data_IF_280806365835
#
_entry.id   IF_280806365835
#
_cell.length_a   1.000
_cell.length_b   1.000
_cell.length_c   1.000
_cell.angle_alpha   90.00
_cell.angle_beta   90.00
_cell.angle_gamma   90.00
#
_symmetry.space_group_name_H-M   'P 1'
#
loop_
_entity.id
_entity.type
_entity.pdbx_description
1 polymer ?
#
# COMPACT_ATOMS: atom_id res chain seq x y z
N UNK A 1 21.80 -5.35 4.87
CA UNK A 1 20.78 -5.06 6.07
C UNK A 1 21.50 -6.25 6.59
N UNK A 2 21.86 -6.52 7.58
CA UNK A 2 22.22 -7.48 8.98
C UNK A 2 20.93 -7.84 9.56
N UNK A 3 20.09 -7.31 9.78
CA UNK A 3 19.33 -7.72 10.88
C UNK A 3 18.21 -6.68 10.07
N UNK A 4 16.58 -7.25 10.61
CA UNK A 4 15.73 -6.21 10.53
C UNK A 4 15.58 -5.19 11.69
N UNK A 5 15.81 -3.74 11.09
CA UNK A 5 15.56 -2.70 12.49
C UNK A 5 14.68 -3.20 13.12
N UNK A 6 14.45 -2.97 14.50
CA UNK A 6 13.23 -2.90 15.66
C UNK A 6 12.70 -1.46 15.16
N UNK A 7 10.88 -1.88 14.96
CA UNK A 7 10.13 -1.06 14.55
C UNK A 7 9.20 -1.26 15.62
N UNK A 8 8.38 0.09 16.02
CA UNK A 8 7.38 0.06 17.37
C UNK A 8 6.14 -0.81 16.20
N UNK A 9 5.91 -0.72 15.45
CA UNK A 9 4.67 -1.27 14.81
C UNK A 9 4.65 -2.57 14.27
N UNK A 10 5.94 -2.92 13.87
CA UNK A 10 5.96 -4.42 13.72
C UNK A 10 7.09 -4.95 13.83
N UNK A 11 6.35 -6.58 14.68
CA UNK A 11 7.13 -7.46 14.74
C UNK A 11 7.49 -8.62 13.94
N UNK A 12 8.60 -8.94 13.67
CA UNK A 12 9.02 -10.23 13.09
C UNK A 12 9.33 -11.31 13.73
N UNK A 13 9.24 -12.62 12.91
CA UNK A 13 9.48 -14.17 13.70
C UNK A 13 11.23 -14.15 13.33
N UNK A 14 11.86 -14.95 13.79
CA UNK A 14 13.34 -15.17 14.01
C UNK A 14 13.76 -15.42 12.34
N UNK A 15 13.16 -15.90 11.78
CA UNK A 15 13.33 -16.44 10.24
C UNK A 15 12.69 -15.45 9.04
N UNK A 16 12.45 -14.32 9.85
CA UNK A 16 11.46 -13.60 8.32
C UNK A 16 12.66 -13.02 7.40
N UNK A 17 13.61 -12.68 7.89
CA UNK A 17 14.67 -11.81 7.01
C UNK A 17 15.22 -13.11 5.71
N UNK A 18 15.71 -14.27 6.55
CA UNK A 18 15.72 -15.52 5.71
C UNK A 18 15.13 -15.99 4.89
N UNK A 19 14.11 -16.36 5.52
CA UNK A 19 12.67 -16.62 4.70
C UNK A 19 12.91 -15.78 3.44
N UNK A 20 12.51 -14.24 3.44
CA UNK A 20 11.91 -13.52 2.44
C UNK A 20 12.86 -13.39 1.63
N UNK A 21 14.38 -13.56 2.04
CA UNK A 21 15.32 -13.42 1.16
C UNK A 21 15.74 -15.13 0.02
N UNK A 22 15.60 -15.82 0.79
CA UNK A 22 15.65 -17.35 -0.16
C UNK A 22 14.67 -17.72 -1.00
N UNK A 23 13.07 -17.21 -1.12
CA UNK A 23 12.57 -17.29 -2.02
C UNK A 23 12.68 -16.27 -2.95
N UNK A 24 13.51 -15.87 -3.06
CA UNK A 24 14.04 -14.47 -4.21
C UNK A 24 15.04 -14.56 -4.65
N UNK A 25 16.06 -15.63 -4.35
CA UNK A 25 17.19 -16.06 -4.49
C UNK A 25 18.30 -14.89 -4.10
N UNK A 26 17.92 -14.21 -3.31
CA UNK A 26 18.91 -13.66 -2.31
C UNK A 26 19.37 -13.60 -1.17
N UNK A 27 19.84 -15.17 -1.05
CA UNK A 27 20.03 -15.67 0.47
C UNK A 27 22.11 -15.47 0.39
N UNK A 28 22.44 -14.53 0.25
CA UNK A 28 23.99 -14.21 0.13
C UNK A 28 23.70 -12.83 0.54
N UNK A 29 24.67 -12.19 1.32
CA UNK A 29 25.27 -10.59 1.12
C UNK A 29 25.45 -10.23 -0.24
N UNK A 30 26.56 -11.03 -0.67
CA UNK A 30 27.26 -10.76 -2.21
C UNK A 30 26.32 -10.78 -2.86
N UNK A 31 25.14 -11.38 -2.81
CA UNK A 31 23.81 -11.43 -4.04
C UNK A 31 23.09 -10.14 -3.79
N UNK A 32 22.54 -9.78 -2.71
CA UNK A 32 21.75 -8.78 -1.97
C UNK A 32 22.57 -7.28 -2.52
N UNK A 33 23.87 -7.08 -2.28
CA UNK A 33 24.86 -6.29 -2.58
C UNK A 33 24.74 -5.71 -3.92
N UNK A 34 25.33 -6.83 -4.84
CA UNK A 34 25.05 -6.94 -6.18
C UNK A 34 23.98 -6.69 -6.87
N UNK A 35 22.47 -6.93 -5.95
CA UNK A 35 21.51 -6.40 -7.04
C UNK A 35 21.21 -4.97 -6.17
N UNK A 36 21.54 -4.56 -5.12
CA UNK A 36 21.53 -3.04 -4.70
C UNK A 36 22.10 -2.28 -5.68
N UNK A 37 23.74 -2.77 -5.73
CA UNK A 37 24.40 -1.99 -6.72
C UNK A 37 24.14 -1.69 -8.03
N UNK A 38 23.30 -2.49 -8.59
CA UNK A 38 22.85 -2.75 -10.08
C UNK A 38 21.76 -1.16 -10.19
N UNK A 39 21.00 -1.18 -8.89
CA UNK A 39 19.73 -0.30 -9.05
C UNK A 39 20.39 1.11 -8.69
N UNK A 40 21.86 1.41 -7.24
CA UNK A 40 22.17 2.68 -7.44
C UNK A 40 22.95 2.90 -8.87
N UNK A 41 23.45 1.70 -9.48
CA UNK A 41 24.41 2.80 -10.25
C UNK A 41 23.09 3.01 -11.65
N UNK A 42 22.02 2.34 -11.91
CA UNK A 42 20.93 2.96 -12.98
C UNK A 42 20.55 3.97 -12.33
N UNK A 43 20.21 4.21 -11.32
CA UNK A 43 19.28 5.09 -10.96
C UNK A 43 20.01 6.61 -10.65
N UNK A 44 21.42 6.75 -10.73
CA UNK A 44 22.07 7.61 -10.78
C UNK A 44 22.63 8.05 -12.22
N UNK A 45 22.32 7.01 -13.48
CA UNK A 45 22.63 7.11 -14.69
C UNK A 45 21.13 8.20 -15.61
N UNK A 46 19.84 8.03 -14.84
CA UNK A 46 18.87 8.58 -15.02
C UNK A 46 18.71 9.97 -15.07
N UNK A 47 18.72 10.52 -15.83
CA UNK A 47 18.91 12.21 -15.79
C UNK A 47 17.33 12.96 -15.49
N UNK A 48 15.87 12.16 -15.51
CA UNK A 48 15.07 12.51 -15.28
C UNK A 48 14.29 12.17 -14.00
N UNK A 49 15.56 11.65 -12.84
CA UNK A 49 15.07 11.47 -11.63
C UNK A 49 15.90 12.97 -10.49
N UNK A 50 14.89 13.48 -9.90
CA UNK A 50 14.94 14.58 -9.15
C UNK A 50 15.53 13.91 -7.46
N UNK A 51 15.58 12.52 -6.86
CA UNK A 51 16.64 11.96 -6.11
C UNK A 51 17.50 11.01 -6.88
N UNK A 52 18.39 10.87 -6.41
CA UNK A 52 18.93 9.46 -7.13
C UNK A 52 20.06 8.71 -5.64
N UNK A 53 19.81 9.52 -4.72
CA UNK A 53 20.36 8.97 -3.35
C UNK A 53 19.39 7.87 -2.55
N UNK A 54 18.70 7.06 -2.82
CA UNK A 54 17.82 6.10 -1.63
C UNK A 54 19.14 5.27 -1.07
N UNK A 55 17.92 5.03 0.70
CA UNK A 55 19.20 3.83 1.37
C UNK A 55 19.08 2.72 0.78
N UNK A 56 20.42 1.75 1.12
CA UNK A 56 20.37 0.67 0.62
C UNK A 56 19.20 -0.39 1.40
N UNK A 57 18.74 -0.25 2.51
CA UNK A 57 17.52 -1.12 2.79
C UNK A 57 16.53 -0.70 2.46
N UNK A 58 16.14 0.81 1.62
CA UNK A 58 15.16 1.33 0.81
C UNK A 58 15.45 0.13 -0.95
N UNK A 59 16.16 0.68 -1.29
CA UNK A 59 16.41 -0.41 -2.24
C UNK A 59 16.37 -2.06 -2.01
N UNK A 60 17.18 -2.53 -1.10
CA UNK A 60 17.08 -4.02 -0.69
C UNK A 60 15.34 -4.14 -0.66
N UNK A 61 14.14 -3.83 0.03
CA UNK A 61 12.90 -3.51 -0.08
C UNK A 61 12.34 -3.52 -0.90
N UNK A 62 12.78 -2.78 -2.19
CA UNK A 62 12.03 -2.45 -3.15
C UNK A 62 12.05 -3.52 -4.24
N UNK A 63 13.46 -4.10 -4.13
CA UNK A 63 13.98 -5.37 -5.17
C UNK A 63 13.39 -6.51 -4.18
N UNK A 64 13.08 -6.39 -2.92
CA UNK A 64 12.34 -7.73 -2.15
C UNK A 64 10.82 -7.78 -2.91
N UNK A 65 9.94 -6.55 -2.90
CA UNK A 65 9.13 -6.55 -3.14
C UNK A 65 8.65 -6.50 -4.99
N UNK A 66 9.44 -6.63 -5.85
CA UNK A 66 9.96 -6.91 -6.91
C UNK A 66 10.25 -7.92 -7.11
N UNK A 67 10.52 -9.55 -6.18
CA UNK A 67 10.26 -10.66 -6.41
C UNK A 67 12.16 -11.14 -7.19
N UNK A 68 12.89 -10.46 -6.14
CA UNK A 68 14.53 -10.54 -6.65
C UNK A 68 14.92 -9.74 -8.02
N UNK A 69 13.68 -9.46 -8.61
CA UNK A 69 14.19 -8.57 -10.17
C UNK A 69 14.56 -7.25 -10.03
N UNK A 70 15.64 -6.70 -10.54
CA UNK A 70 16.37 -5.62 -10.34
C UNK A 70 15.39 -4.64 -11.40
N UNK A 71 15.27 -5.22 -12.83
CA UNK A 71 14.53 -4.73 -13.65
C UNK A 71 13.08 -3.94 -13.48
N UNK A 72 12.16 -5.41 -12.59
CA UNK A 72 11.10 -4.50 -12.36
C UNK A 72 11.24 -3.67 -10.92
N UNK A 73 12.32 -3.54 -10.44
CA UNK A 73 12.41 -2.48 -9.33
C UNK A 73 12.99 -1.14 -9.74
N UNK A 74 13.53 -1.38 -11.01
CA UNK A 74 13.86 -0.32 -11.64
C UNK A 74 12.05 0.70 -12.40
N UNK A 75 11.25 -0.37 -12.88
CA UNK A 75 10.01 0.10 -13.31
C UNK A 75 9.42 0.43 -12.23
N UNK A 76 9.66 -0.30 -11.01
CA UNK A 76 8.86 0.36 -10.04
C UNK A 76 8.74 1.74 -9.56
N UNK A 77 10.27 1.72 -9.21
CA UNK A 77 10.99 2.85 -8.56
C UNK A 77 10.69 4.49 -9.70
N UNK A 78 10.69 4.13 -11.20
CA UNK A 78 10.61 4.83 -12.28
C UNK A 78 9.32 5.81 -11.81
N UNK A 79 8.26 4.05 -11.96
CA UNK A 79 6.47 4.82 -11.45
C UNK A 79 6.45 5.72 -10.81
N UNK A 80 6.64 5.22 -9.08
CA UNK A 80 6.69 5.86 -7.76
C UNK A 80 6.85 7.46 -8.39
N UNK A 81 8.04 7.54 -8.25
CA UNK A 81 8.62 8.99 -8.74
C UNK A 81 7.66 9.91 -9.83
N UNK A 82 7.68 9.47 -11.13
CA UNK A 82 6.25 9.45 -12.20
C UNK A 82 5.38 10.31 -11.47
N UNK A 83 4.71 9.17 -10.82
CA UNK A 83 3.39 9.30 -10.14
C UNK A 83 3.26 10.94 -8.80
N UNK A 84 4.68 10.76 -8.03
CA UNK A 84 4.78 12.39 -7.27
C UNK A 84 4.64 13.27 -8.36
N UNK A 85 5.02 13.65 -9.18
CA UNK A 85 5.13 14.14 -10.68
C UNK A 85 3.61 14.63 -11.12
N UNK A 86 3.15 13.52 -11.53
CA UNK A 86 2.28 13.34 -12.40
C UNK A 86 0.30 13.69 -11.60
N UNK A 87 0.70 13.15 -10.40
CA UNK A 87 -0.41 13.18 -9.17
C UNK A 87 0.23 13.75 -7.96
N UNK A 88 0.68 14.98 -7.96
CA UNK A 88 1.21 15.77 -6.45
C UNK A 88 0.00 15.93 -5.59
N UNK A 89 -1.18 15.80 -5.62
CA UNK A 89 -2.06 15.84 -4.78
C UNK A 89 -2.13 14.52 -3.96
N UNK A 90 -2.14 13.62 -4.21
CA UNK A 90 -1.77 12.38 -3.50
C UNK A 90 -0.53 12.11 -2.48
N UNK A 91 0.42 12.84 -2.75
CA UNK A 91 1.93 13.28 -2.20
C UNK A 91 2.10 14.33 -1.28
N UNK A 92 0.92 15.09 -1.00
CA UNK A 92 1.24 16.45 -0.38
C UNK A 92 1.41 15.38 1.52
N UNK A 93 2.23 16.65 1.89
CA UNK A 93 3.09 16.30 3.40
C UNK A 93 1.59 16.88 4.49
N UNK A 94 1.13 16.01 4.68
CA UNK A 94 0.21 16.62 6.02
C UNK A 94 0.34 16.15 7.30
N UNK A 95 -0.13 16.53 8.12
CA UNK A 95 0.44 15.98 9.72
C UNK A 95 -1.32 14.80 9.62
N UNK A 96 -0.56 13.51 9.88
CA UNK A 96 -1.53 12.30 9.56
C UNK A 96 -3.08 12.35 11.18
N UNK A 97 -2.76 13.12 11.70
CA UNK A 97 -4.07 13.57 12.53
C UNK A 97 -4.74 14.80 11.38
N UNK A 98 -4.42 15.20 11.15
CA UNK A 98 -5.72 16.12 10.39
C UNK A 98 -6.12 15.34 9.24
N UNK A 99 -5.40 14.47 8.67
CA UNK A 99 -5.85 13.61 7.48
C UNK A 99 -7.14 12.67 7.77
N UNK A 100 -7.02 11.83 8.90
CA UNK A 100 -7.97 10.98 9.12
C UNK A 100 -8.85 11.57 10.44
N UNK A 101 -8.96 13.14 11.11
CA UNK A 101 -9.96 13.64 11.87
C UNK A 101 -11.11 13.52 11.03
N UNK A 102 -11.58 14.00 9.82
CA UNK A 102 -12.70 13.69 9.12
C UNK A 102 -13.20 12.34 9.22
N UNK A 103 -12.72 11.05 9.39
CA UNK A 103 -12.94 9.73 9.20
C UNK A 103 -13.09 9.01 10.76
N UNK A 104 -12.95 10.32 11.76
CA UNK A 104 -12.92 9.69 13.32
C UNK A 104 -14.76 9.09 13.28
N UNK A 105 -14.53 8.12 14.35
CA UNK A 105 -16.21 7.28 14.19
C UNK A 105 -16.47 6.51 12.67
N UNK A 106 -15.74 6.05 11.82
CA UNK A 106 -16.00 6.58 10.32
C UNK A 106 -14.98 4.84 10.34
N UNK A 107 -13.86 5.13 10.47
CA UNK A 107 -12.98 4.17 10.15
C UNK A 107 -11.84 4.39 10.48
N UNK A 108 -11.76 2.88 11.22
CA UNK A 108 -10.26 2.30 12.53
C UNK A 108 -9.64 1.16 11.17
N UNK A 109 -8.15 1.47 11.09
CA UNK A 109 -7.73 0.92 10.17
C UNK A 109 -6.24 0.70 11.13
N UNK A 110 -5.50 -0.04 10.86
CA UNK A 110 -3.66 -0.15 10.99
C UNK A 110 -3.45 -1.55 10.28
N UNK A 111 -1.85 -1.75 10.63
CA UNK A 111 -1.25 -3.07 10.10
C UNK A 111 -1.14 -3.52 11.76
N UNK A 112 -1.75 -5.17 11.63
CA UNK A 112 -1.27 -5.84 12.66
C UNK A 112 0.08 -6.42 12.68
N UNK A 113 0.75 -6.51 14.11
CA UNK A 113 2.09 -6.16 14.44
C UNK A 113 2.82 -7.39 14.22
N UNK A 114 2.17 -8.87 14.20
CA UNK A 114 2.78 -9.71 13.77
C UNK A 114 2.27 -10.43 12.37
N UNK A 115 3.29 -10.86 11.80
CA UNK A 115 3.22 -11.70 10.74
C UNK A 115 2.37 -13.14 10.73
N UNK A 116 1.87 -13.12 9.43
CA UNK A 116 1.09 -14.53 9.17
C UNK A 116 2.15 -15.81 9.35
N UNK A 117 2.23 -17.14 9.19
CA UNK A 117 2.79 -18.50 8.54
C UNK A 117 4.03 -18.06 7.47
N UNK A 118 3.37 -17.31 6.70
CA UNK A 118 4.24 -17.44 5.19
C UNK A 118 4.74 -16.04 4.97
N UNK A 119 4.58 -15.17 6.40
CA UNK A 119 5.39 -14.12 6.75
C UNK A 119 4.61 -12.62 5.95
N UNK A 120 3.42 -12.73 5.69
CA UNK A 120 2.81 -11.64 5.41
C UNK A 120 2.18 -10.72 6.57
N UNK A 121 2.14 -9.67 5.90
CA UNK A 121 1.49 -8.53 6.61
C UNK A 121 0.42 -8.41 6.69
N UNK A 122 -0.63 -7.92 7.84
CA UNK A 122 -1.91 -7.89 7.62
C UNK A 122 -2.63 -6.85 7.30
N UNK A 123 -3.00 -5.51 6.89
CA UNK A 123 -3.60 -4.57 6.79
C UNK A 123 -5.30 -4.44 7.21
N UNK A 124 -5.71 -4.16 7.85
CA UNK A 124 -7.37 -3.77 8.55
C UNK A 124 -7.80 -2.80 8.49
N UNK A 125 -8.84 -2.76 7.89
CA UNK A 125 -10.00 -1.68 7.55
C UNK A 125 -11.28 -2.06 8.11
N UNK A 126 -11.44 -1.32 9.20
CA UNK A 126 -12.81 -1.29 9.63
C UNK A 126 -13.70 -0.55 9.48
N UNK A 127 -14.82 -0.20 8.63
CA UNK A 127 -15.60 0.31 8.58
C UNK A 127 -16.51 0.91 9.29
N UNK A 128 -16.76 1.96 10.45
CA UNK A 128 -18.14 1.52 11.44
C UNK A 128 -18.91 2.59 11.25
N UNK A 129 -19.08 3.53 10.07
CA UNK A 129 -19.38 4.86 9.59
C UNK A 129 -20.61 4.67 9.61
N UNK A 130 -21.75 5.17 10.23
CA UNK A 130 -22.88 4.97 9.35
C UNK A 130 -23.22 6.03 8.16
N UNK A 131 -22.54 7.12 8.40
CA UNK A 131 -22.79 8.94 7.63
C UNK A 131 -21.47 9.25 7.43
N UNK A 132 -21.01 9.34 6.30
CA UNK A 132 -20.41 9.56 5.20
C UNK A 132 -20.24 11.31 5.08
N UNK A 133 -19.43 12.33 5.74
CA UNK A 133 -19.55 14.23 5.58
C UNK A 133 -18.97 14.40 4.52
N UNK A 134 -17.47 13.67 4.45
CA UNK A 134 -16.59 14.27 3.51
C UNK A 134 -16.15 13.47 2.38
N UNK A 135 -15.66 13.82 0.96
CA UNK A 135 -15.03 13.02 0.06
C UNK A 135 -13.45 12.30 1.00
N UNK A 136 -13.52 10.99 0.31
CA UNK A 136 -12.72 10.19 0.37
C UNK A 136 -10.98 10.21 -0.22
N UNK A 137 -11.04 12.11 -0.38
CA UNK A 137 -9.66 12.30 -1.07
C UNK A 137 -8.72 12.31 0.24
N UNK A 138 -8.93 12.79 1.54
CA UNK A 138 -7.31 12.93 2.69
C UNK A 138 -7.29 11.39 2.87
N UNK A 139 -8.50 10.68 2.71
CA UNK A 139 -8.34 9.37 3.39
C UNK A 139 -7.32 8.36 2.13
N UNK A 140 -7.24 8.65 0.98
CA UNK A 140 -6.62 8.00 -0.15
C UNK A 140 -5.23 9.19 -0.08
N UNK A 141 -5.09 10.43 0.37
CA UNK A 141 -3.37 10.96 0.53
C UNK A 141 -2.97 10.10 1.99
N UNK A 142 -3.48 9.73 3.07
CA UNK A 142 -3.53 8.99 3.95
C UNK A 142 -3.02 7.34 3.74
N UNK A 143 -4.13 7.32 2.64
CA UNK A 143 -3.34 5.55 2.19
C UNK A 143 -2.01 5.29 1.81
N UNK A 144 -1.50 6.38 0.76
CA UNK A 144 -0.63 6.80 0.17
C UNK A 144 0.68 7.21 1.26
N UNK A 145 0.68 7.63 2.11
CA UNK A 145 1.57 7.86 3.46
C UNK A 145 1.39 6.18 4.06
N UNK A 146 0.69 5.77 4.48
CA UNK A 146 0.87 4.43 4.86
C UNK A 146 1.93 3.36 3.92
N UNK A 147 1.55 3.72 2.55
CA UNK A 147 2.30 3.14 1.65
C UNK A 147 4.03 3.35 1.50
N UNK A 148 3.93 4.18 2.05
CA UNK A 148 5.48 5.54 2.46
C UNK A 148 6.03 4.43 3.62
N UNK A 149 5.27 4.15 4.48
CA UNK A 149 5.74 4.04 5.87
C UNK A 149 5.93 2.09 5.78
N UNK A 150 5.17 1.67 4.91
CA UNK A 150 5.48 0.17 4.44
C UNK A 150 7.05 0.20 3.59
N UNK A 151 6.82 0.92 2.71
CA UNK A 151 8.09 0.97 2.00
C UNK A 151 9.05 1.05 3.04
N UNK A 152 9.36 2.35 3.67
CA UNK A 152 10.27 2.39 4.67
C UNK A 152 10.75 1.61 5.55
N UNK A 153 9.88 0.43 6.41
CA UNK A 153 10.09 0.15 7.07
C UNK A 153 9.53 -1.42 7.45
N UNK A 154 8.88 -2.28 6.43
CA UNK A 154 8.38 -3.28 6.62
C UNK A 154 8.78 -4.79 5.89
N UNK A 155 9.44 -5.68 6.28
CA UNK A 155 9.90 -6.58 5.63
C UNK A 155 9.14 -7.44 5.95
N UNK A 156 8.39 -7.92 4.83
CA UNK A 156 7.75 -8.84 4.74
C UNK A 156 7.38 -9.67 3.22
N UNK A 157 6.97 -10.93 3.18
CA UNK A 157 6.61 -11.89 2.10
C UNK A 157 5.19 -11.38 1.25
N UNK A 158 4.91 -10.29 1.30
CA UNK A 158 3.39 -10.05 0.71
C UNK A 158 2.37 -9.27 1.89
N UNK A 159 1.45 -8.94 1.54
CA UNK A 159 0.38 -8.07 1.98
C UNK A 159 -1.29 -8.46 2.06
N UNK A 160 -1.74 -9.23 3.06
CA UNK A 160 -3.35 -9.43 3.11
C UNK A 160 -4.15 -8.54 3.47
N UNK A 161 -5.19 -8.10 2.86
CA UNK A 161 -5.73 -6.70 3.33
C UNK A 161 -7.69 -7.17 3.95
N UNK A 162 -7.48 -6.69 5.04
CA UNK A 162 -9.45 -7.09 5.64
C UNK A 162 -9.67 -6.03 5.42
N UNK A 163 -10.93 -6.00 4.35
CA UNK A 163 -11.75 -4.80 4.50
C UNK A 163 -12.94 -5.50 5.39
N UNK A 164 -13.40 -4.57 6.92
CA UNK A 164 -14.37 -5.25 7.49
C UNK A 164 -15.68 -4.59 7.16
N UNK A 165 -16.75 -4.70 6.87
CA UNK A 165 -18.01 -3.97 6.26
C UNK A 165 -19.16 -4.45 6.73
N UNK A 166 -19.11 -4.80 7.83
CA UNK A 166 -19.85 -5.45 8.80
C UNK A 166 -21.14 -4.91 9.13
N UNK A 167 -20.57 -3.25 9.81
CA UNK A 167 -21.09 -2.60 10.33
C UNK A 167 -21.53 -0.82 9.49
N UNK A 168 -21.27 -1.13 7.93
CA UNK A 168 -21.19 -0.12 7.36
C UNK A 168 -22.31 -0.13 6.53
N UNK A 169 -22.79 1.31 6.26
CA UNK A 169 -23.91 1.77 5.61
C UNK A 169 -23.58 2.21 4.11
N UNK A 170 -23.15 0.69 3.19
CA UNK A 170 -22.64 1.29 2.00
C UNK A 170 -23.26 2.09 0.84
N UNK A 171 -24.64 2.53 0.81
CA UNK A 171 -25.51 3.30 0.45
C UNK A 171 -24.85 5.15 0.15
N UNK A 172 -24.53 5.20 1.65
CA UNK A 172 -23.86 6.21 2.02
C UNK A 172 -22.49 5.98 1.91
N UNK A 173 -21.30 4.91 2.05
CA UNK A 173 -20.56 5.09 1.61
C UNK A 173 -20.31 5.14 -0.24
N UNK A 174 -20.84 4.74 -0.78
CA UNK A 174 -20.90 5.00 -2.39
C UNK A 174 -20.93 6.28 -3.02
N UNK A 175 -22.30 6.87 -2.08
CA UNK A 175 -22.54 8.18 -2.54
C UNK A 175 -21.16 9.36 -2.31
N UNK A 176 -20.07 9.25 -1.60
CA UNK A 176 -19.25 10.00 -1.54
C UNK A 176 -17.81 9.40 -1.58
N UNK A 177 -17.45 8.30 -2.35
CA UNK A 177 -16.40 7.79 -3.55
C UNK A 177 -16.72 7.97 -4.42
N UNK A 178 -15.41 9.11 -5.35
CA UNK A 178 -15.35 9.29 -6.78
C UNK A 178 -14.51 8.46 -7.02
N UNK A 179 -14.95 7.76 -8.21
CA UNK A 179 -14.87 6.44 -9.19
C UNK A 179 -13.48 7.22 -9.32
N UNK A 180 -13.15 8.10 -10.00
CA UNK A 180 -11.50 8.38 -10.35
C UNK A 180 -10.64 8.76 -9.18
N UNK A 181 -10.70 9.40 -8.44
CA UNK A 181 -9.73 9.00 -7.03
C UNK A 181 -9.49 7.74 -6.65
N UNK A 182 -10.22 6.97 -6.77
CA UNK A 182 -10.22 5.43 -5.81
C UNK A 182 -9.32 5.02 -7.21
N UNK A 183 -9.64 5.01 -8.76
CA UNK A 183 -8.70 4.75 -9.10
C UNK A 183 -7.33 5.26 -9.79
N UNK A 184 -7.27 6.68 -9.00
CA UNK A 184 -5.76 6.72 -9.52
C UNK A 184 -4.95 6.29 -8.09
N UNK A 185 -5.84 6.52 -6.80
CA UNK A 185 -5.27 5.94 -5.64
C UNK A 185 -5.08 4.58 -5.59
N UNK A 186 -5.56 4.09 -6.11
CA UNK A 186 -5.50 2.30 -6.63
C UNK A 186 -4.29 2.16 -8.13
N UNK A 187 -3.93 2.80 -8.15
CA UNK A 187 -3.37 2.98 -9.45
C UNK A 187 -1.71 3.18 -8.97
N UNK A 188 -1.56 4.09 -7.66
CA UNK A 188 -0.86 4.35 -7.12
C UNK A 188 0.14 3.08 -6.21
N UNK A 189 -0.77 2.28 -5.38
CA UNK A 189 -0.81 1.39 -4.41
C UNK A 189 -0.15 0.83 -5.13
N UNK A 190 -0.95 -0.22 -6.43
CA UNK A 190 -0.94 -1.39 -7.15
C UNK A 190 0.20 -0.82 -8.23
N UNK A 191 0.42 -0.23 -9.06
CA UNK A 191 1.50 0.01 -9.88
C UNK A 191 2.75 0.60 -9.24
N UNK A 192 2.57 1.98 -8.32
CA UNK A 192 3.82 2.48 -8.20
C UNK A 192 4.54 1.65 -7.06
N UNK A 193 3.52 1.79 -5.97
CA UNK A 193 4.03 1.10 -4.56
C UNK A 193 4.45 -0.75 -4.72
N UNK A 194 3.89 -1.10 -5.42
CA UNK A 194 3.50 -2.33 -6.47
C UNK A 194 3.51 -3.24 -5.48
N UNK A 195 3.08 -3.11 -4.63
CA UNK A 195 3.25 -4.12 -3.09
C UNK A 195 2.47 -5.42 -3.49
N UNK A 196 2.94 -6.82 -3.14
CA UNK A 196 2.39 -7.93 -3.56
C UNK A 196 1.06 -7.97 -2.48
N UNK A 197 -0.10 -8.04 -3.25
CA UNK A 197 -1.32 -7.90 -2.56
C UNK A 197 -1.54 -9.67 -2.56
N UNK A 198 -1.47 -10.32 -1.77
CA UNK A 198 -1.86 -12.24 -1.79
C UNK A 198 -3.03 -12.47 -1.20
N UNK A 199 -3.74 -11.47 -0.86
CA UNK A 199 -5.60 -11.58 -0.57
C UNK A 199 -6.48 -10.35 -0.29
N UNK A 200 -7.60 -10.34 -1.06
CA UNK A 200 -7.99 -9.07 -0.34
C UNK A 200 -9.50 -9.90 0.12
N UNK A 201 -9.67 -9.58 1.41
CA UNK A 201 -10.68 -10.41 2.50
C UNK A 201 -11.60 -9.51 2.57
N UNK A 202 -13.01 -9.62 2.07
CA UNK A 202 -13.87 -8.60 2.62
C UNK A 202 -14.86 -9.33 4.09
N UNK A 203 -14.86 -9.26 5.09
CA UNK A 203 -15.99 -9.09 6.13
C UNK A 203 -17.35 -8.71 5.92
N UNK A 204 -18.16 -9.43 5.31
CA UNK A 204 -19.53 -8.94 5.16
C UNK A 204 -20.58 -10.10 5.02
N UNK A 205 -21.93 -9.49 5.34
CA UNK A 205 -23.00 -10.77 4.86
C UNK A 205 -23.88 -9.61 3.98
N UNK A 206 -24.24 -8.53 4.01
CA UNK A 206 -24.88 -7.39 2.87
C UNK A 206 -24.42 -7.57 1.27
N UNK A 207 -25.50 -8.68 0.92
CA UNK A 207 -25.49 -8.65 -1.05
C UNK A 207 -25.28 -7.49 -1.65
N UNK A 208 -25.47 -6.05 -0.69
CA UNK A 208 -25.17 -4.97 -1.25
C UNK A 208 -23.81 -4.35 -1.50
N UNK A 209 -22.62 -5.02 -0.47
CA UNK A 209 -21.35 -5.10 -0.68
C UNK A 209 -21.04 -5.90 -1.48
N UNK A 210 -21.44 -7.52 -1.33
CA UNK A 210 -20.94 -8.43 -2.55
C UNK A 210 -21.96 -7.84 -4.47
N UNK A 211 -22.47 -7.09 -4.63
CA UNK A 211 -22.85 -6.64 -5.90
C UNK A 211 -22.01 -4.71 -5.95
N UNK A 212 -21.59 -4.77 -4.76
CA UNK A 212 -20.71 -3.18 -4.89
C UNK A 212 -18.99 -3.91 -5.35
N UNK A 213 -18.93 -4.47 -4.96
CA UNK A 213 -17.45 -5.59 -4.88
C UNK A 213 -17.49 -6.12 -6.59
N UNK A 214 -18.74 -6.60 -6.62
CA UNK A 214 -18.61 -7.15 -8.28
C UNK A 214 -18.51 -6.34 -9.53
N UNK A 215 -19.43 -4.75 -9.03
CA UNK A 215 -19.37 -4.08 -10.25
C UNK A 215 -18.46 -2.85 -10.31
N UNK A 216 -17.87 -2.54 -8.79
CA UNK A 216 -17.08 -1.81 -8.90
C UNK A 216 -15.61 -1.87 -8.65
N UNK A 217 -15.05 -2.53 -7.25
CA UNK A 217 -13.90 -3.02 -7.20
C UNK A 217 -12.93 -4.09 -7.70
N UNK A 218 -14.19 -4.97 -8.47
CA UNK A 218 -13.66 -5.90 -9.86
C UNK A 218 -12.75 -5.23 -11.17
N UNK A 219 -13.99 -3.70 -10.91
CA UNK A 219 -13.40 -2.90 -12.51
C UNK A 219 -12.48 -2.38 -12.15
N UNK A 220 -11.94 -1.79 -11.30
CA UNK A 220 -10.54 -1.16 -10.96
C UNK A 220 -9.38 -1.91 -10.78
N UNK A 221 -9.53 -3.16 -10.54
CA UNK A 221 -8.93 -3.86 -9.84
C UNK A 221 -8.22 -4.60 -11.42
N UNK A 222 -6.83 -5.30 -11.44
CA UNK A 222 -6.55 -5.97 -12.61
C UNK A 222 -6.88 -7.81 -11.94
N UNK A 223 -6.59 -8.74 -13.58
CA UNK A 223 -7.25 -9.71 -12.95
C UNK A 223 -7.14 -10.67 -11.89
N UNK A 224 -5.52 -10.85 -11.72
CA UNK A 224 -4.85 -10.85 -10.64
C UNK A 224 -5.48 -11.08 -9.39
N UNK A 225 -5.58 -9.41 -9.16
CA UNK A 225 -5.92 -9.27 -7.40
C UNK A 225 -7.15 -9.08 -7.74
N UNK A 226 -8.49 -9.81 -9.09
CA UNK A 226 -10.09 -9.88 -8.75
C UNK A 226 -9.96 -11.33 -8.34
N UNK A 227 -8.71 -12.15 -8.56
CA UNK A 227 -8.68 -13.95 -8.80
C UNK A 227 -8.28 -13.85 -7.04
N UNK A 228 -8.10 -13.07 -6.34
CA UNK A 228 -7.25 -12.84 -4.70
C UNK A 228 -8.70 -12.27 -3.74
N UNK A 229 -9.95 -11.96 -4.35
CA UNK A 229 -10.57 -11.36 -3.62
C UNK A 229 -11.92 -12.64 -3.08
N UNK A 230 -11.92 -12.21 -2.07
CA UNK A 230 -12.36 -13.08 -0.69
C UNK A 230 -13.62 -13.00 0.17
N UNK A 231 -14.76 -13.45 -0.15
CA UNK A 231 -16.00 -12.28 0.60
C UNK A 231 -16.05 -13.54 1.86
N UNK A 232 -16.31 -12.98 3.15
CA UNK A 232 -16.63 -13.61 4.24
C UNK A 232 -17.67 -13.02 4.57
N UNK A 233 -19.05 -14.01 5.10
CA UNK A 233 -20.32 -13.59 5.53
C UNK A 233 -19.88 -13.80 6.94
N UNK A 234 -18.49 -14.37 7.62
CA UNK A 234 -18.76 -14.53 9.32
C UNK A 234 -17.01 -14.51 9.74
N UNK A 235 -16.66 -14.46 10.72
CA UNK A 235 -15.32 -14.41 10.94
C UNK A 235 -14.73 -15.82 11.04
N UNK A 236 -15.56 -17.05 11.22
CA UNK A 236 -14.81 -18.21 10.76
C UNK A 236 -14.14 -18.67 9.37
N UNK A 237 -14.78 -18.24 8.46
CA UNK A 237 -14.12 -18.14 7.54
C UNK A 237 -12.92 -17.39 6.96
N UNK A 238 -12.98 -16.29 8.07
CA UNK A 238 -11.83 -15.58 7.97
C UNK A 238 -10.60 -16.07 8.26
N UNK A 239 -10.60 -16.99 9.25
CA UNK A 239 -9.81 -17.58 10.43
C UNK A 239 -8.55 -18.60 9.46
N UNK A 240 -9.77 -19.20 8.42
CA UNK A 240 -8.49 -19.83 7.42
C UNK A 240 -7.31 -19.34 6.90
N UNK A 241 -7.65 -17.89 6.38
CA UNK A 241 -6.55 -17.26 5.73
C UNK A 241 -5.85 -16.45 6.80
N UNK A 242 -6.44 -16.19 7.93
CA UNK A 242 -5.76 -15.58 8.78
C UNK A 242 -5.48 -16.13 10.41
N UNK A 243 -4.91 -16.55 11.17
CA UNK A 243 -4.33 -16.82 12.44
C UNK A 243 -5.13 -16.12 13.18
N UNK A 244 -5.80 -16.82 14.13
CA UNK A 244 -6.25 -16.00 15.51
C UNK A 244 -5.69 -15.46 16.20
N UNK A 245 -4.56 -15.72 16.21
CA UNK A 245 -3.51 -15.07 17.07
C UNK A 245 -2.86 -13.99 16.91
N UNK A 246 -3.05 -13.78 15.83
CA UNK A 246 -3.02 -11.98 15.19
C UNK A 246 -3.70 -11.34 14.97
N UNK A 247 -4.98 -11.62 15.25
CA UNK A 247 -6.18 -11.20 15.20
C UNK A 247 -6.45 -10.43 16.15
N UNK A 248 -6.81 -9.24 16.21
CA UNK A 248 -7.18 -8.40 17.41
C UNK A 248 -8.82 -8.88 17.75
N UNK A 249 -8.99 -8.67 19.05
CA UNK A 249 -9.83 -8.76 20.00
C UNK A 249 -11.18 -8.82 19.31
N UNK A 250 -11.10 -7.89 18.26
CA UNK A 250 -12.79 -7.78 18.02
C UNK A 250 -13.38 -8.70 16.65
N UNK A 251 -12.14 -9.65 16.28
CA UNK A 251 -12.03 -10.35 15.62
C UNK A 251 -11.76 -12.13 16.32
N UNK A 252 -12.43 -11.87 17.76
CA UNK A 252 -11.93 -12.99 18.58
C UNK A 252 -10.19 -13.43 18.95
N UNK A 253 -9.63 -12.65 18.44
CA UNK A 253 -8.31 -12.87 18.19
C UNK A 253 -7.28 -12.49 20.17
N UNK A 254 -6.04 -12.65 20.04
CA UNK A 254 -5.25 -12.12 20.68
C UNK A 254 -4.70 -10.89 20.63
N UNK A 255 -4.78 -10.31 19.48
CA UNK A 255 -3.74 -8.78 19.31
C UNK A 255 -4.30 -8.08 20.06
N UNK A 256 -3.77 -6.80 19.90
CA UNK A 256 -4.90 -5.66 20.69
C UNK A 256 -5.43 -5.15 19.68
N UNK A 257 -6.50 -3.97 20.68
CA UNK A 257 -7.91 -3.99 19.94
C UNK A 257 -7.40 -3.44 18.54
N UNK A 258 -8.14 -2.95 17.62
CA UNK A 258 -7.96 -2.04 16.07
C UNK A 258 -7.97 -1.13 16.44
N UNK A 259 -9.05 -0.10 17.77
CA UNK A 259 -8.44 1.57 18.41
C UNK A 259 -7.10 1.66 18.71
N UNK A 260 -6.62 0.62 19.60
CA UNK A 260 -4.81 0.84 19.61
C UNK A 260 -4.47 0.49 18.70
N UNK A 261 -4.36 -0.12 18.01
CA UNK A 261 -3.69 -0.84 16.80
C UNK A 261 -3.28 0.67 15.69
N UNK A 262 -4.74 1.48 15.67
CA UNK A 262 -5.11 2.72 14.71
C UNK A 262 -4.27 4.12 15.47
N UNK A 263 -4.48 4.35 17.00
CA UNK A 263 -3.96 5.25 18.01
C UNK A 263 -2.71 5.35 17.55
N UNK A 264 -2.05 3.62 17.42
CA UNK A 264 -0.41 3.71 18.04
C UNK A 264 -0.08 3.82 16.41
N UNK A 265 -0.61 4.01 15.61
CA UNK A 265 -0.25 3.81 14.21
C UNK A 265 0.06 5.70 13.58
N UNK A 266 -1.06 6.52 13.91
CA UNK A 266 -1.48 7.94 13.83
C UNK A 266 -0.46 8.16 14.35
N UNK A 267 0.23 7.79 15.71
CA UNK A 267 1.17 8.35 16.72
C UNK A 267 2.26 8.26 16.28
N UNK A 268 2.95 7.08 15.64
CA UNK A 268 3.71 6.68 15.05
C UNK A 268 4.36 7.83 13.39
N UNK A 269 3.10 8.13 12.64
CA UNK A 269 3.16 8.48 11.24
C UNK A 269 3.36 9.84 11.67
N UNK A 270 3.49 10.24 13.18
CA UNK A 270 3.01 11.44 13.49
C UNK A 270 4.83 11.98 13.77
N UNK A 271 5.56 10.93 14.26
CA UNK A 271 6.68 11.20 14.54
C UNK A 271 7.79 12.25 13.93
N UNK A 272 8.63 13.00 14.38
CA UNK A 272 9.02 13.91 13.69
C UNK A 272 10.40 13.17 12.61
N UNK A 273 10.80 11.85 12.91
CA UNK A 273 11.26 10.95 12.03
C UNK A 273 10.79 10.86 10.65
N UNK A 274 9.30 10.07 10.95
CA UNK A 274 8.83 9.61 10.10
C UNK A 274 8.24 10.81 8.82
N UNK A 275 7.63 12.18 9.73
CA UNK A 275 7.57 13.72 8.99
C UNK A 275 8.54 13.82 8.15
N UNK A 276 9.99 13.90 8.51
CA UNK A 276 11.41 14.48 7.84
C UNK A 276 11.42 13.16 6.71
N UNK A 277 11.24 12.03 6.95
CA UNK A 277 11.73 11.05 5.63
C UNK A 277 10.85 11.10 4.67
N UNK A 278 9.21 11.52 4.96
CA UNK A 278 8.65 12.08 3.61
C UNK A 278 8.60 13.48 3.18
N UNK A 279 9.33 14.21 4.17
CA UNK A 279 9.93 15.38 3.48
C UNK A 279 11.20 15.48 2.68
N UNK A 280 11.83 14.58 2.75
CA UNK A 280 13.38 13.59 2.05
C UNK A 280 12.53 13.40 0.58
N UNK A 281 11.90 12.42 1.15
CA UNK A 281 10.95 11.56 -0.14
C UNK A 281 10.41 12.82 -0.97
N UNK A 282 9.79 13.83 -0.79
CA UNK A 282 9.19 14.73 -1.39
C UNK A 282 10.22 14.92 -2.76
N UNK A 283 11.26 14.76 -2.48
CA UNK A 283 12.33 15.25 -3.81
C UNK A 283 12.36 13.72 -4.84
N UNK A 284 11.58 13.16 -4.65
CA UNK A 284 11.62 11.55 -5.41
C UNK A 284 10.59 11.53 -6.75
N UNK A 285 10.52 12.94 -7.16
CA UNK A 285 9.95 12.94 -8.29
C UNK A 285 10.93 12.79 -9.60
N UNK A 286 9.91 13.01 -10.73
CA UNK A 286 10.66 13.11 -12.13
C UNK A 286 10.59 14.33 -12.93
N UNK A 287 11.97 14.73 -13.72
CA UNK A 287 11.58 15.71 -14.91
C UNK A 287 10.97 14.90 -15.86
N UNK A 288 10.25 15.53 -16.05
CA UNK A 288 9.81 14.19 -17.77
C UNK A 288 9.97 15.34 -19.07
N UNK A 289 10.72 16.07 -18.78
CA UNK A 289 10.96 16.52 -20.33
C UNK A 289 12.66 16.35 -20.58
N UNK A 290 13.56 15.45 -19.07
CA UNK A 290 14.33 14.93 -19.62
C UNK A 290 14.68 13.29 -19.32
N UNK A 291 13.04 13.02 -19.83
CA UNK A 291 13.04 11.33 -19.94
C UNK A 291 13.31 10.85 -21.22
N UNK A 292 14.17 10.34 -21.80
CA UNK A 292 14.58 10.11 -22.72
C UNK A 292 13.81 8.75 -23.76
N UNK A 293 13.02 7.96 -23.53
CA UNK A 293 12.07 7.19 -23.49
C UNK A 293 10.89 6.82 -22.61
N UNK A 294 9.81 6.56 -23.61
CA UNK A 294 8.47 6.31 -23.37
C UNK A 294 7.92 7.21 -22.75
N UNK A 295 7.14 8.12 -23.12
CA UNK A 295 6.04 8.64 -22.69
C UNK A 295 4.83 8.41 -21.51
N UNK A 296 5.05 8.18 -20.81
CA UNK A 296 4.24 7.36 -19.52
C UNK A 296 2.79 8.84 -19.46
N UNK A 297 2.77 9.71 -19.96
CA UNK A 297 1.65 10.64 -19.36
C UNK A 297 0.45 10.05 -20.41
N UNK A 298 0.40 9.46 -21.70
CA UNK A 298 -1.33 9.55 -22.24
C UNK A 298 -1.48 8.21 -21.71
N UNK A 299 -0.72 7.54 -20.65
CA UNK A 299 -1.82 6.02 -19.98
C UNK A 299 -2.58 6.66 -19.07
N UNK A 300 -1.74 7.38 -18.55
CA UNK A 300 -2.64 7.72 -16.73
C UNK A 300 -3.23 9.13 -16.51
N UNK A 301 -3.02 9.92 -17.12
CA UNK A 301 -3.68 11.58 -17.62
C UNK A 301 -5.05 11.68 -18.55
N UNK A 302 -4.92 10.83 -19.89
CA UNK A 302 -5.14 11.58 -20.99
C UNK A 302 -4.15 12.84 -21.16
N UNK A 303 -4.65 12.86 -22.68
CA UNK A 303 -3.99 13.90 -23.67
C UNK A 303 -4.81 15.48 -22.82
N UNK A 304 -3.89 16.21 -22.60
CA UNK A 304 -4.90 18.04 -21.72
C UNK A 304 -6.34 18.14 -23.14
N UNK A 305 -7.26 17.66 -22.96
CA UNK A 305 -8.10 18.21 -23.72
C UNK A 305 -9.09 17.04 -24.48
N UNK A 306 -8.86 15.92 -24.11
CA UNK A 306 -9.08 14.82 -24.77
C UNK A 306 -10.28 13.97 -23.68
N UNK A 307 -11.56 14.72 -23.78
CA UNK A 307 -12.20 13.16 -23.13
C UNK A 307 -12.48 12.33 -24.37
N UNK A 308 -11.52 11.51 -24.87
CA UNK A 308 -11.94 10.04 -25.32
C UNK A 308 -12.48 9.08 -24.41
N UNK A 309 -13.32 8.74 -24.65
CA UNK A 309 -14.23 7.77 -24.09
C UNK A 309 -13.23 6.11 -23.88
N UNK A 310 -12.88 5.92 -23.36
CA UNK A 310 -12.88 4.43 -23.92
C UNK A 310 -13.25 3.36 -23.82
N UNK A 311 -13.26 3.47 -25.23
CA UNK A 311 -14.13 2.58 -26.01
C UNK A 311 -13.66 0.84 -25.73
N UNK A 312 -14.35 0.37 -24.61
CA UNK A 312 -14.27 -1.39 -24.38
C UNK A 312 -14.44 -2.00 -25.48
N UNK A 313 -13.09 -2.68 -26.00
CA UNK A 313 -13.10 -3.72 -27.49
C UNK A 313 -13.08 -4.41 -26.06
#
# INVERSE_FOLDING_TARGET
METIPKNRMFEYRDDTMKFVREQYNLNTPARINQAIDILEDWIKKQCHFGKTDFSREYLERAIIICKGSTEKAKKKLDKTCTFRTLMPAFFEIHNPRDLVKEYDNIVIDGFLPKLTKDHYRVYVLRNIGKRFESSFSNYYKFTIMLCEYLQRYDYCNGILVLFDYRETNIMELLKNISIMELRQALTIVVEGFSFRIKGLHFLTSSKTIETFINMVVKQVLNEKLVNRIHVHKDISTLKEHIPLEILPVEYGGKEKSMEKIHNELIDELSTKEFMDYLQEMSAAKTDESKRQTDKFYEQYLGTPGSFRSLSVD
#
